data_IF_949489704542
#
_entry.id   IF_949489704542
#
_cell.length_a   1.000
_cell.length_b   1.000
_cell.length_c   1.000
_cell.angle_alpha   90.00
_cell.angle_beta   90.00
_cell.angle_gamma   90.00
#
_symmetry.space_group_name_H-M   'P 1'
#
loop_
_entity.id
_entity.type
_entity.pdbx_description
1 polymer ?
#
# COMPACT_ATOMS: atom_id res chain seq x y z
N UNK A 1 0.12 -7.85 -3.61
CA UNK A 1 -0.95 -7.88 -4.44
C UNK A 1 -0.82 -9.43 -5.32
N UNK A 2 -1.73 -9.72 -5.55
CA UNK A 2 -1.62 -11.52 -6.87
C UNK A 2 -1.32 -10.68 -8.63
N UNK A 3 -0.25 -10.58 -8.77
CA UNK A 3 -0.34 -10.72 -10.06
C UNK A 3 -0.59 -11.58 -11.02
N UNK A 4 -0.68 -11.09 -11.86
CA UNK A 4 -1.24 -12.84 -13.07
C UNK A 4 -0.18 -12.24 -14.33
N UNK A 5 0.10 -13.43 -15.45
CA UNK A 5 0.57 -13.27 -16.35
C UNK A 5 0.32 -14.30 -17.50
N UNK A 6 0.71 -14.38 -18.49
CA UNK A 6 0.44 -15.64 -19.46
C UNK A 6 2.03 -16.10 -19.60
N UNK A 7 1.75 -17.18 -19.48
CA UNK A 7 3.52 -18.01 -19.90
C UNK A 7 3.19 -19.02 -21.21
N UNK A 8 3.48 -19.19 -22.28
CA UNK A 8 3.72 -19.69 -23.25
C UNK A 8 5.15 -20.74 -23.44
N UNK A 9 4.96 -21.56 -23.05
CA UNK A 9 6.24 -22.44 -22.91
C UNK A 9 6.06 -23.52 -24.40
N UNK A 10 7.37 -24.21 -24.92
CA UNK A 10 7.34 -25.31 -25.39
C UNK A 10 6.59 -26.86 -24.65
N UNK A 11 5.90 -27.29 -25.67
CA UNK A 11 5.09 -28.72 -24.99
C UNK A 11 6.40 -29.47 -24.33
N UNK A 12 7.31 -29.94 -24.94
CA UNK A 12 8.29 -30.27 -24.39
C UNK A 12 9.10 -30.00 -22.96
N UNK A 13 8.72 -28.94 -22.09
CA UNK A 13 8.99 -28.60 -20.96
C UNK A 13 7.80 -27.89 -20.02
N UNK A 14 6.96 -28.13 -20.63
CA UNK A 14 5.92 -27.48 -19.88
C UNK A 14 5.22 -27.98 -18.50
N UNK A 15 5.59 -29.43 -18.25
CA UNK A 15 5.96 -29.74 -16.91
C UNK A 15 6.80 -29.60 -16.11
N UNK A 16 8.27 -29.45 -16.40
CA UNK A 16 9.02 -28.67 -15.84
C UNK A 16 9.10 -27.22 -15.35
N UNK A 17 8.37 -26.52 -16.52
CA UNK A 17 8.10 -25.01 -15.60
C UNK A 17 7.00 -24.97 -14.56
N UNK A 18 6.08 -25.97 -14.83
CA UNK A 18 5.15 -26.56 -13.31
C UNK A 18 5.17 -26.02 -11.92
N UNK A 19 6.66 -27.39 -12.30
CA UNK A 19 6.98 -27.47 -10.79
C UNK A 19 8.33 -26.18 -10.55
N UNK A 20 9.00 -25.78 -11.58
CA UNK A 20 9.35 -24.31 -11.24
C UNK A 20 7.85 -23.21 -10.42
N UNK A 21 7.44 -23.34 -11.35
CA UNK A 21 6.77 -22.29 -10.79
C UNK A 21 5.95 -22.67 -8.90
N UNK A 22 5.73 -23.74 -9.03
CA UNK A 22 5.17 -24.36 -7.82
C UNK A 22 6.09 -24.61 -6.14
N UNK A 23 7.53 -24.37 -6.68
CA UNK A 23 8.36 -24.09 -5.96
C UNK A 23 8.39 -22.99 -5.20
N UNK A 24 7.92 -22.04 -5.82
CA UNK A 24 7.94 -20.51 -5.44
C UNK A 24 6.68 -20.47 -4.24
N UNK A 25 6.82 -20.11 -2.97
CA UNK A 25 5.67 -20.44 -2.30
C UNK A 25 4.88 -19.66 -2.05
N UNK A 26 4.58 -18.52 -2.85
CA UNK A 26 3.08 -17.42 -3.58
C UNK A 26 3.03 -17.52 -4.74
N UNK A 27 3.33 -18.46 -5.50
CA UNK A 27 3.14 -18.22 -6.83
C UNK A 27 2.00 -20.26 -7.16
N UNK A 28 2.06 -20.20 -8.26
CA UNK A 28 0.83 -20.89 -8.49
C UNK A 28 0.54 -20.94 -9.88
N UNK A 29 0.19 -22.06 -10.66
CA UNK A 29 0.19 -22.20 -12.17
C UNK A 29 -1.81 -22.29 -12.06
N UNK A 30 -2.44 -21.48 -12.44
CA UNK A 30 -4.11 -21.43 -12.21
C UNK A 30 -4.55 -21.86 -13.40
N UNK A 31 -4.51 -21.85 -14.45
CA UNK A 31 -5.11 -22.20 -15.90
C UNK A 31 -3.82 -22.67 -16.72
N UNK A 32 -4.12 -24.20 -17.04
CA UNK A 32 -3.23 -24.60 -18.44
C UNK A 32 -4.10 -24.90 -19.27
N UNK A 33 -3.73 -24.71 -20.59
CA UNK A 33 -4.32 -25.22 -21.78
C UNK A 33 -3.38 -25.82 -22.69
N UNK A 34 -3.82 -27.21 -23.13
CA UNK A 34 -3.35 -27.78 -23.68
C UNK A 34 -2.33 -27.33 -25.08
N UNK A 35 -1.48 -27.87 -25.76
CA UNK A 35 -0.34 -27.47 -26.53
C UNK A 35 -1.32 -27.42 -27.43
N UNK A 36 -0.96 -25.76 -28.22
CA UNK A 36 -1.83 -25.86 -29.91
C UNK A 36 -0.41 -25.61 -30.80
N UNK A 37 -0.25 -26.00 -32.01
CA UNK A 37 0.71 -25.67 -33.09
C UNK A 37 0.05 -23.93 -33.40
N UNK A 38 1.53 -23.17 -33.07
CA UNK A 38 1.74 -21.93 -33.15
C UNK A 38 1.26 -21.14 -34.75
N UNK A 39 1.15 -22.19 -35.82
CA UNK A 39 0.58 -21.75 -37.25
C UNK A 39 0.46 -23.15 -37.54
N UNK A 40 -0.44 -23.23 -38.85
CA UNK A 40 -0.84 -24.87 -39.17
C UNK A 40 0.35 -25.38 -39.67
N UNK A 41 1.18 -24.53 -40.02
CA UNK A 41 2.54 -25.12 -40.81
C UNK A 41 3.56 -25.01 -40.04
N UNK A 42 3.77 -24.77 -38.92
CA UNK A 42 4.74 -25.28 -37.50
C UNK A 42 4.54 -26.18 -36.87
N UNK A 43 5.45 -26.79 -37.04
CA UNK A 43 5.30 -28.50 -36.33
C UNK A 43 5.26 -28.15 -34.48
N UNK A 44 5.78 -27.06 -34.01
CA UNK A 44 6.07 -26.82 -32.50
C UNK A 44 5.12 -26.71 -31.90
N UNK A 45 4.36 -27.29 -30.96
CA UNK A 45 3.23 -27.15 -29.96
C UNK A 45 3.64 -25.99 -29.20
N UNK A 46 2.91 -25.21 -28.42
CA UNK A 46 3.14 -24.31 -26.86
C UNK A 46 1.99 -24.55 -26.18
N UNK A 47 2.19 -25.13 -25.19
CA UNK A 47 0.90 -24.49 -24.08
C UNK A 47 1.13 -23.56 -23.32
N UNK A 48 0.14 -22.78 -23.07
CA UNK A 48 -0.25 -21.72 -22.46
C UNK A 48 -0.18 -22.16 -20.71
N UNK A 49 0.39 -21.81 -20.05
CA UNK A 49 0.27 -21.64 -18.51
C UNK A 49 -0.14 -19.84 -17.83
N UNK A 50 -1.12 -20.04 -17.54
CA UNK A 50 -1.39 -18.67 -16.43
C UNK A 50 -0.92 -18.70 -14.90
N UNK A 51 -0.12 -17.85 -14.96
CA UNK A 51 0.30 -18.23 -13.59
C UNK A 51 0.41 -16.82 -12.40
N UNK A 52 -0.39 -17.27 -11.51
CA UNK A 52 -0.92 -15.97 -10.48
C UNK A 52 0.42 -16.47 -9.18
N UNK A 53 0.81 -15.49 -8.60
CA UNK A 53 1.79 -15.01 -7.23
C UNK A 53 1.56 -13.63 -6.95
N UNK A 54 2.07 -14.11 -5.52
CA UNK A 54 1.87 -12.37 -4.77
C UNK A 54 3.44 -11.92 -5.07
N UNK A 55 4.18 -12.24 -5.42
CA UNK A 55 5.88 -11.77 -5.33
C UNK A 55 5.96 -12.24 -6.99
N UNK A 56 7.29 -11.14 -7.82
CA UNK A 56 7.53 -11.73 -9.00
C UNK A 56 9.35 -12.96 -8.61
N UNK A 57 8.85 -13.25 -7.43
CA UNK A 57 10.60 -13.74 -7.34
C UNK A 57 10.16 -15.29 -7.85
N UNK A 58 8.84 -15.66 -8.84
CA UNK A 58 8.53 -16.81 -9.88
C UNK A 58 9.17 -16.07 -11.09
N UNK A 59 9.34 -15.05 -11.48
CA UNK A 59 10.83 -14.28 -12.12
C UNK A 59 12.09 -15.05 -12.26
N UNK A 60 12.21 -14.81 -11.30
CA UNK A 60 13.86 -15.00 -10.73
C UNK A 60 14.10 -16.64 -11.03
N UNK A 61 13.48 -17.21 -10.32
CA UNK A 61 13.18 -18.45 -10.42
C UNK A 61 13.10 -19.38 -11.83
N UNK A 62 12.35 -18.57 -12.77
CA UNK A 62 12.20 -19.24 -13.91
C UNK A 62 13.58 -18.92 -14.70
N UNK A 63 14.10 -17.71 -14.64
CA UNK A 63 15.20 -17.26 -15.26
C UNK A 63 16.58 -17.67 -15.07
N UNK A 64 16.34 -18.61 -13.29
CA UNK A 64 17.36 -19.51 -12.96
C UNK A 64 17.30 -20.72 -13.79
N UNK A 65 16.52 -21.67 -13.90
CA UNK A 65 16.06 -22.50 -14.38
C UNK A 65 16.09 -22.70 -16.20
N UNK A 66 15.95 -21.35 -16.77
CA UNK A 66 16.63 -20.92 -18.32
C UNK A 66 17.96 -20.87 -18.46
N UNK A 67 18.60 -20.81 -16.86
CA UNK A 67 20.26 -20.87 -17.67
C UNK A 67 20.58 -22.07 -17.20
N UNK A 68 19.79 -22.83 -16.54
CA UNK A 68 20.53 -24.19 -16.11
C UNK A 68 20.10 -25.51 -17.44
N UNK A 69 18.66 -25.17 -18.13
CA UNK A 69 18.06 -26.17 -18.89
C UNK A 69 18.30 -24.93 -20.22
N UNK A 70 18.85 -25.84 -21.17
CA UNK A 70 19.80 -25.30 -22.43
C UNK A 70 18.66 -24.70 -23.59
N UNK A 71 17.63 -24.97 -22.82
CA UNK A 71 16.54 -24.03 -23.22
C UNK A 71 16.53 -22.75 -23.70
N UNK A 72 17.37 -22.22 -24.08
CA UNK A 72 17.61 -20.70 -24.29
C UNK A 72 16.29 -20.16 -25.11
N UNK A 73 15.31 -20.74 -26.07
CA UNK A 73 14.46 -20.25 -27.06
C UNK A 73 13.54 -20.72 -26.67
N UNK A 74 12.01 -19.67 -27.07
CA UNK A 74 10.68 -20.71 -27.31
C UNK A 74 10.17 -20.47 -25.73
N UNK A 75 10.49 -19.78 -24.59
CA UNK A 75 9.82 -19.63 -23.44
C UNK A 75 9.52 -17.87 -23.53
N UNK A 76 7.66 -17.67 -23.87
CA UNK A 76 7.63 -16.43 -24.34
C UNK A 76 6.19 -15.62 -23.05
N UNK A 77 6.35 -14.75 -22.80
CA UNK A 77 5.26 -14.18 -22.02
C UNK A 77 4.08 -13.35 -22.87
N UNK A 78 3.46 -13.66 -22.93
CA UNK A 78 1.79 -12.94 -23.61
C UNK A 78 1.91 -11.75 -22.46
N UNK A 79 2.11 -10.82 -23.02
CA UNK A 79 1.88 -9.41 -22.43
C UNK A 79 0.76 -9.08 -22.70
N UNK A 80 -0.50 -8.47 -21.73
CA UNK A 80 -1.62 -8.03 -22.02
C UNK A 80 -2.08 -6.95 -23.15
N UNK A 81 -1.01 -6.18 -23.37
CA UNK A 81 -0.67 -5.35 -24.12
C UNK A 81 -1.10 -5.91 -26.05
N UNK A 82 -0.59 -7.44 -25.80
CA UNK A 82 -0.65 -8.51 -27.13
C UNK A 82 0.73 -8.55 -27.81
N UNK A 83 1.58 -7.98 -27.12
CA UNK A 83 2.52 -8.22 -27.26
C UNK A 83 3.64 -9.22 -27.27
N UNK A 84 4.21 -10.58 -27.59
CA UNK A 84 4.83 -11.31 -27.33
C UNK A 84 6.23 -11.12 -27.09
N UNK A 85 6.27 -11.25 -25.80
CA UNK A 85 8.28 -10.94 -25.68
C UNK A 85 8.90 -12.42 -25.06
N UNK A 86 9.87 -13.19 -25.75
CA UNK A 86 10.86 -14.06 -25.72
C UNK A 86 11.83 -13.76 -24.42
N UNK A 87 11.23 -14.39 -23.24
CA UNK A 87 12.06 -14.36 -21.94
C UNK A 87 13.84 -14.33 -22.39
N UNK A 88 14.43 -15.16 -23.49
CA UNK A 88 15.85 -14.73 -23.44
C UNK A 88 16.30 -13.36 -24.14
N UNK A 89 15.46 -12.98 -24.58
CA UNK A 89 16.20 -11.55 -25.26
C UNK A 89 15.63 -10.31 -24.25
N UNK A 90 15.42 -10.24 -23.01
CA UNK A 90 15.04 -9.75 -22.05
C UNK A 90 15.62 -9.66 -20.49
N UNK A 91 15.73 -8.72 -19.85
CA UNK A 91 16.68 -8.93 -18.55
C UNK A 91 15.40 -9.49 -17.33
N UNK A 92 15.37 -10.12 -16.32
CA UNK A 92 14.58 -10.29 -15.17
C UNK A 92 13.48 -9.18 -15.01
N UNK A 93 14.58 -7.84 -14.83
CA UNK A 93 14.08 -6.56 -14.58
C UNK A 93 13.15 -6.12 -15.28
N UNK A 94 13.39 -6.02 -16.83
CA UNK A 94 12.70 -5.70 -17.76
C UNK A 94 11.24 -6.48 -17.78
N UNK A 95 11.07 -7.90 -17.67
CA UNK A 95 10.23 -8.44 -17.61
C UNK A 95 9.20 -8.40 -16.58
N UNK A 96 10.03 -8.24 -15.42
CA UNK A 96 9.23 -7.60 -13.81
C UNK A 96 8.17 -6.50 -14.31
N UNK A 97 9.10 -5.66 -14.80
CA UNK A 97 8.34 -4.23 -15.46
C UNK A 97 7.58 -3.99 -16.00
N UNK A 98 7.59 -5.11 -17.25
CA UNK A 98 6.58 -5.65 -17.91
C UNK A 98 4.84 -6.05 -17.35
N UNK A 99 5.63 -7.10 -16.51
CA UNK A 99 4.36 -8.12 -15.84
C UNK A 99 3.50 -7.00 -14.79
N UNK A 100 4.25 -6.48 -14.32
CA UNK A 100 3.79 -4.96 -13.21
C UNK A 100 3.23 -3.93 -13.84
N UNK A 101 3.27 -3.77 -15.38
CA UNK A 101 2.67 -2.77 -15.84
C UNK A 101 1.62 -3.54 -17.28
N UNK A 102 1.38 -4.27 -16.79
CA UNK A 102 0.45 -5.01 -18.16
C UNK A 102 -0.76 -5.49 -17.00
N UNK A 103 -0.52 -5.44 -15.73
CA UNK A 103 -2.13 -5.09 -15.07
C UNK A 103 -3.04 -4.39 -15.06
N UNK A 104 -4.04 -5.12 -16.42
CA UNK A 104 -4.76 -4.21 -16.63
C UNK A 104 -6.17 -3.07 -16.18
N UNK A 105 -5.79 -3.03 -14.85
CA UNK A 105 -6.43 -2.40 -14.11
C UNK A 105 -5.72 -0.36 -14.51
N UNK A 106 -4.72 -0.66 -15.44
CA UNK A 106 -3.69 0.39 -15.17
C UNK A 106 -4.24 1.40 -16.50
N UNK A 107 -4.19 1.01 -17.56
CA UNK A 107 -4.63 1.91 -18.36
C UNK A 107 -6.12 2.97 -18.49
N UNK A 108 -7.07 2.48 -17.35
CA UNK A 108 -8.02 3.35 -17.50
C UNK A 108 -7.65 4.20 -15.89
N UNK A 109 -6.75 4.01 -15.27
CA UNK A 109 -6.46 4.84 -13.88
C UNK A 109 -5.02 5.05 -13.76
N UNK A 110 -5.00 5.45 -14.44
CA UNK A 110 -3.25 6.10 -14.06
C UNK A 110 -2.96 7.24 -14.95
N UNK A 111 -2.79 8.58 -15.19
CA UNK A 111 -2.93 9.49 -16.33
C UNK A 111 -1.38 8.90 -17.22
N UNK A 112 -1.27 9.03 -18.59
CA UNK A 112 0.09 8.55 -19.38
C UNK A 112 0.99 9.76 -19.67
N UNK A 113 1.62 9.80 -18.12
CA UNK A 113 3.10 10.50 -18.23
C UNK A 113 3.87 9.90 -19.02
N UNK A 114 4.44 10.09 -20.21
CA UNK A 114 5.62 9.93 -21.21
C UNK A 114 6.88 9.70 -20.14
N UNK A 115 7.57 8.43 -20.00
CA UNK A 115 9.13 8.57 -19.89
C UNK A 115 9.80 9.68 -19.46
N UNK A 116 9.49 10.32 -18.21
CA UNK A 116 10.46 10.92 -17.43
C UNK A 116 11.08 10.13 -16.87
N UNK A 117 12.32 10.22 -16.66
CA UNK A 117 13.91 9.29 -15.91
C UNK A 117 12.93 10.47 -14.71
N UNK A 118 12.07 10.00 -13.99
CA UNK A 118 12.11 10.28 -12.25
C UNK A 118 12.79 10.61 -11.32
N UNK A 119 14.26 11.25 -11.00
CA UNK A 119 14.76 11.48 -9.99
C UNK A 119 13.43 10.93 -8.93
N UNK A 120 13.50 9.97 -7.64
CA UNK A 120 13.14 9.01 -6.40
C UNK A 120 11.43 10.64 -6.55
N UNK A 121 10.57 10.36 -6.66
CA UNK A 121 9.45 11.36 -6.46
C UNK A 121 9.44 11.23 -5.13
N UNK A 122 10.01 12.42 -4.55
CA UNK A 122 9.75 12.59 -2.67
C UNK A 122 8.65 13.85 -2.78
N UNK A 123 7.37 12.83 -3.40
CA UNK A 123 6.24 14.21 -3.67
C UNK A 123 5.15 13.93 -2.64
N UNK A 124 5.49 13.60 -1.35
CA UNK A 124 5.00 13.60 -0.45
C UNK A 124 5.91 14.29 0.99
N UNK A 125 5.04 14.47 2.12
CA UNK A 125 5.77 14.81 3.40
C UNK A 125 6.64 13.86 3.97
N UNK A 126 7.99 14.04 3.42
CA UNK A 126 8.69 12.84 4.19
C UNK A 126 8.09 12.74 5.78
N UNK A 127 8.01 11.87 6.47
CA UNK A 127 7.40 11.76 8.03
C UNK A 127 8.19 12.75 8.90
N UNK A 128 9.42 13.16 8.45
CA UNK A 128 10.71 13.46 8.91
C UNK A 128 10.62 15.11 8.61
N UNK A 129 9.28 15.82 7.96
CA UNK A 129 9.66 17.02 7.75
C UNK A 129 8.23 17.75 8.11
N UNK A 130 7.08 16.81 8.29
CA UNK A 130 5.66 17.24 9.25
C UNK A 130 6.37 18.41 10.30
N UNK A 131 5.57 19.27 10.71
CA UNK A 131 5.55 20.08 12.00
C UNK A 131 5.11 19.04 13.18
N UNK A 132 5.98 18.32 13.59
CA UNK A 132 5.48 17.78 14.85
C UNK A 132 5.78 19.30 15.57
N UNK A 133 4.41 18.95 16.82
CA UNK A 133 4.52 20.02 17.95
C UNK A 133 3.03 20.84 17.61
N UNK A 134 2.47 21.06 18.76
CA UNK A 134 1.41 22.40 18.90
C UNK A 134 1.69 23.39 19.06
N UNK A 135 0.97 24.45 18.69
CA UNK A 135 1.37 25.80 18.67
C UNK A 135 2.10 25.90 20.06
N UNK A 136 3.37 26.22 19.89
CA UNK A 136 4.20 26.64 21.46
C UNK A 136 3.87 27.75 21.88
N UNK A 137 3.05 27.40 23.05
CA UNK A 137 3.50 28.35 23.90
C UNK A 137 5.07 28.62 24.74
N UNK A 138 5.13 29.91 24.34
CA UNK A 138 6.36 30.65 24.71
C UNK A 138 7.25 30.14 25.93
N UNK A 139 7.71 29.22 26.66
CA UNK A 139 8.40 28.93 27.93
C UNK A 139 8.88 27.66 28.22
N UNK A 140 10.32 27.89 28.00
CA UNK A 140 11.34 26.86 29.31
C UNK A 140 12.47 27.40 29.19
N UNK A 141 13.24 27.55 29.91
CA UNK A 141 14.98 27.61 29.96
C UNK A 141 15.44 26.96 29.82
N UNK A 142 16.45 26.52 29.39
CA UNK A 142 17.68 25.35 29.30
C UNK A 142 17.71 24.94 31.00
N UNK A 143 17.72 23.61 30.84
CA UNK A 143 17.92 22.93 31.91
C UNK A 143 19.14 22.05 31.56
N UNK A 144 20.48 21.64 32.66
CA UNK A 144 21.37 20.96 32.59
C UNK A 144 21.15 19.61 32.24
N UNK A 145 22.12 18.62 31.38
CA UNK A 145 21.91 17.58 31.18
C UNK A 145 21.96 16.63 31.83
N UNK A 146 21.40 15.94 32.60
CA UNK A 146 21.13 14.66 33.46
C UNK A 146 21.29 13.36 32.14
N UNK A 147 22.08 12.08 32.92
CA UNK A 147 22.38 11.34 32.10
C UNK A 147 21.80 10.14 31.72
N UNK A 148 20.23 10.82 32.27
CA UNK A 148 18.89 9.75 32.25
C UNK A 148 17.92 10.24 30.78
N UNK A 149 17.61 9.42 29.74
CA UNK A 149 17.06 9.77 29.16
C UNK A 149 15.05 9.69 29.57
N UNK A 150 14.60 11.07 30.21
CA UNK A 150 13.35 10.63 30.35
C UNK A 150 12.30 10.90 28.99
N UNK A 151 11.57 9.78 29.01
CA UNK A 151 10.77 9.94 27.65
C UNK A 151 9.23 10.53 28.58
N UNK A 152 8.85 11.45 28.08
CA UNK A 152 6.83 11.92 28.13
C UNK A 152 6.27 10.66 27.47
N UNK A 153 5.11 11.57 27.34
CA UNK A 153 4.00 11.05 26.78
C UNK A 153 3.95 10.82 25.46
N UNK A 154 3.40 9.90 24.64
CA UNK A 154 3.37 9.65 23.14
C UNK A 154 2.85 11.18 22.59
N UNK A 155 3.48 11.20 21.72
CA UNK A 155 2.43 13.31 21.32
C UNK A 155 1.66 12.49 20.24
N UNK A 156 1.89 11.39 19.30
CA UNK A 156 1.03 11.25 18.09
C UNK A 156 0.99 9.95 17.20
N UNK A 157 0.44 9.57 16.43
CA UNK A 157 0.49 8.67 15.51
C UNK A 157 0.64 9.23 14.47
N UNK A 158 1.44 8.89 13.64
CA UNK A 158 1.39 9.58 11.94
C UNK A 158 1.05 8.40 11.26
N UNK A 159 0.01 8.74 10.38
CA UNK A 159 -0.65 7.68 9.40
C UNK A 159 -0.74 8.30 8.01
N UNK A 160 -0.18 7.40 7.33
CA UNK A 160 0.07 8.14 5.74
C UNK A 160 -1.55 7.52 5.04
N UNK A 161 -2.00 8.35 4.60
CA UNK A 161 -3.67 8.13 3.66
C UNK A 161 -3.23 8.73 2.25
N UNK A 162 -4.48 8.31 1.40
CA UNK A 162 -4.22 8.95 0.39
C UNK A 162 -5.34 9.81 -0.16
N UNK A 163 -6.35 9.91 0.73
CA UNK A 163 -7.62 10.66 0.96
C UNK A 163 -8.08 11.26 1.87
N UNK A 164 -6.81 12.15 2.47
CA UNK A 164 -6.77 12.71 3.78
C UNK A 164 -8.16 13.49 4.42
N UNK A 165 -9.78 13.91 3.18
CA UNK A 165 -11.24 13.98 3.65
C UNK A 165 -11.85 12.96 4.35
N UNK A 166 -11.87 11.87 3.07
CA UNK A 166 -12.30 10.57 3.88
C UNK A 166 -11.68 9.72 5.25
N UNK A 167 -10.11 10.22 5.25
CA UNK A 167 -9.89 10.09 6.68
C UNK A 167 -10.18 10.66 7.59
N UNK A 168 -10.40 12.22 7.65
CA UNK A 168 -10.46 12.93 8.42
C UNK A 168 -12.05 12.94 8.75
N UNK A 169 -12.95 12.37 8.26
CA UNK A 169 -14.09 12.37 8.21
C UNK A 169 -14.42 11.23 8.88
N UNK A 170 -13.50 9.95 8.62
CA UNK A 170 -13.74 8.81 9.09
C UNK A 170 -13.45 8.47 10.77
N UNK A 171 -12.25 9.21 11.14
CA UNK A 171 -11.85 9.18 12.65
C UNK A 171 -12.28 9.86 13.14
N UNK A 172 -12.53 11.23 12.89
CA UNK A 172 -14.20 11.96 13.39
C UNK A 172 -15.56 11.56 13.73
N UNK A 173 -16.12 10.79 12.83
CA UNK A 173 -17.30 10.18 12.89
C UNK A 173 -16.82 8.84 13.96
N UNK A 174 -16.15 8.06 13.82
CA UNK A 174 -16.13 6.75 14.28
C UNK A 174 -15.04 6.81 15.42
N UNK A 175 -14.34 7.19 15.88
CA UNK A 175 -13.41 7.62 16.99
C UNK A 175 -13.93 9.02 18.07
N UNK A 176 -14.98 9.96 17.46
CA UNK A 176 -14.94 11.25 17.90
C UNK A 176 -14.10 12.50 18.14
N UNK A 177 -13.14 12.46 17.01
CA UNK A 177 -11.92 13.14 17.34
C UNK A 177 -11.93 14.63 16.80
N UNK A 178 -11.40 15.41 17.23
CA UNK A 178 -12.01 16.67 16.83
C UNK A 178 -10.44 17.00 15.87
N UNK A 179 -10.69 17.96 14.77
CA UNK A 179 -9.78 18.43 13.96
C UNK A 179 -9.15 19.77 14.59
N UNK A 180 -7.32 19.26 14.89
CA UNK A 180 -6.72 20.23 15.85
C UNK A 180 -6.14 21.49 14.99
N UNK A 181 -5.61 20.93 13.50
CA UNK A 181 -5.26 22.12 12.56
C UNK A 181 -5.46 20.79 11.74
N UNK A 182 -5.46 21.91 10.33
CA UNK A 182 -4.68 21.01 9.11
C UNK A 182 -3.84 21.89 8.10
N UNK A 183 -2.71 21.74 7.69
CA UNK A 183 -1.52 22.48 6.95
C UNK A 183 -1.44 22.13 5.62
N UNK A 184 -0.77 23.10 4.77
CA UNK A 184 -0.19 22.83 3.92
C UNK A 184 1.01 23.37 3.40
N UNK A 185 1.88 22.86 2.74
CA UNK A 185 3.61 23.45 2.24
C UNK A 185 2.89 24.89 1.19
N UNK A 186 3.76 26.05 1.56
CA UNK A 186 3.50 26.79 0.99
C UNK A 186 4.54 28.11 1.06
N UNK A 187 5.35 28.00 -0.43
CA UNK A 187 7.08 28.66 -0.67
C UNK A 187 8.01 27.91 0.21
N UNK A 188 7.64 26.23 0.87
CA UNK A 188 8.45 25.47 1.31
C UNK A 188 8.16 25.80 2.67
N UNK A 189 7.74 26.30 3.51
CA UNK A 189 7.31 26.49 4.81
C UNK A 189 5.65 26.42 4.66
N UNK A 190 5.42 25.37 5.84
CA UNK A 190 4.21 25.30 6.30
C UNK A 190 3.82 26.34 6.76
N UNK A 191 1.88 26.10 6.43
CA UNK A 191 1.29 26.71 7.11
C UNK A 191 -0.05 26.63 7.32
N UNK A 192 -0.53 26.72 8.28
CA UNK A 192 -1.95 26.42 8.73
C UNK A 192 -2.95 26.90 8.19
N UNK A 193 -4.17 25.90 8.14
CA UNK A 193 -5.32 26.81 7.24
C UNK A 193 -6.20 26.98 8.00
N UNK A 194 -7.07 27.63 7.55
CA UNK A 194 -8.42 28.24 8.46
C UNK A 194 -9.26 27.17 9.27
N UNK A 195 -9.75 28.01 10.50
CA UNK A 195 -10.44 26.37 11.52
C UNK A 195 -12.05 26.49 10.67
N UNK A 196 -12.16 26.85 9.97
CA UNK A 196 -13.35 26.92 8.93
C UNK A 196 -13.10 26.44 7.77
N UNK A 197 -12.15 25.85 7.42
CA UNK A 197 -11.90 24.92 6.29
C UNK A 197 -12.79 24.32 5.52
N UNK A 198 -13.08 24.05 4.98
CA UNK A 198 -14.36 23.36 3.32
C UNK A 198 -13.35 22.60 2.68
N UNK A 199 -13.86 21.26 3.09
CA UNK A 199 -13.01 20.28 2.11
C UNK A 199 -13.32 20.65 0.07
N UNK A 200 -15.00 21.08 0.39
CA UNK A 200 -15.80 21.07 -1.37
C UNK A 200 -14.97 22.31 -1.95
N UNK A 201 -15.19 23.43 -1.00
CA UNK A 201 -14.91 25.03 -1.54
C UNK A 201 -13.74 25.32 -1.96
N UNK A 202 -12.58 24.44 -1.55
CA UNK A 202 -11.03 24.92 -1.18
C UNK A 202 -10.46 24.19 -1.91
N UNK A 203 -10.75 23.22 -2.40
CA UNK A 203 -10.23 22.53 -3.49
C UNK A 203 -10.63 22.91 -4.71
N UNK A 204 -11.99 23.34 -4.71
CA UNK A 204 -11.59 24.01 -6.09
C UNK A 204 -11.10 25.48 -5.99
N UNK A 205 -10.27 26.19 -5.21
CA UNK A 205 -9.57 27.17 -5.17
C UNK A 205 -8.06 26.85 -5.16
N UNK A 206 -7.72 25.29 -4.69
CA UNK A 206 -6.14 24.62 -5.39
C UNK A 206 -5.56 24.98 -4.08
N UNK A 207 -6.24 25.01 -2.70
CA UNK A 207 -6.01 24.73 -1.09
C UNK A 207 -5.99 23.25 -0.85
N UNK A 208 -5.10 22.66 -0.87
CA UNK A 208 -5.77 21.29 -0.49
C UNK A 208 -4.57 20.97 0.85
N UNK A 209 -4.96 20.61 1.90
CA UNK A 209 -3.98 20.09 3.33
C UNK A 209 -3.03 18.93 3.03
N UNK A 210 -2.35 18.94 2.99
CA UNK A 210 -0.93 17.79 3.01
C UNK A 210 -1.45 17.24 4.32
N UNK A 211 -1.67 18.05 5.68
CA UNK A 211 -1.36 16.96 7.06
C UNK A 211 -2.70 18.07 7.63
N UNK A 212 -3.41 16.74 7.73
CA UNK A 212 -4.50 16.99 9.02
C UNK A 212 -4.27 16.35 11.02
N UNK A 213 -4.04 16.74 12.27
CA UNK A 213 -3.83 16.46 12.96
C UNK A 213 -5.40 16.54 14.01
N UNK A 214 -5.37 15.42 14.25
CA UNK A 214 -6.81 15.04 14.84
C UNK A 214 -6.63 14.42 16.44
N UNK A 215 -7.70 14.63 17.09
CA UNK A 215 -7.25 14.81 18.84
C UNK A 215 -8.35 14.23 19.35
N UNK A 216 -8.46 12.87 20.29
CA UNK A 216 -9.46 12.98 20.82
C UNK A 216 -9.02 12.30 22.74
N UNK A 217 -8.74 13.16 23.92
CA UNK A 217 -8.28 13.43 25.08
C UNK A 217 -6.83 12.97 24.55
N UNK A 218 -6.37 11.76 25.41
CA UNK A 218 -4.93 10.90 25.15
C UNK A 218 -4.31 11.02 23.84
N UNK A 219 -5.00 10.91 22.71
CA UNK A 219 -5.23 9.94 21.21
C UNK A 219 -4.88 11.06 20.35
N UNK A 220 -4.22 11.05 20.00
CA UNK A 220 -3.53 11.96 18.73
C UNK A 220 -2.93 11.91 17.35
N UNK A 221 -3.94 11.28 16.43
CA UNK A 221 -3.81 11.25 14.85
C UNK A 221 -2.83 12.57 13.99
N UNK A 222 -1.61 11.90 13.49
CA UNK A 222 -1.37 13.37 12.40
C UNK A 222 -1.74 12.28 10.82
N UNK A 223 -2.68 12.77 10.24
CA UNK A 223 -2.62 12.12 8.79
C UNK A 223 -1.92 12.45 7.83
N UNK A 224 -1.46 11.87 6.74
CA UNK A 224 -0.53 13.07 5.77
C UNK A 224 -1.02 12.03 4.89
N UNK A 225 -1.00 13.29 3.85
CA UNK A 225 -1.24 12.86 2.36
C UNK A 225 0.00 12.03 1.82
N UNK A 226 0.05 11.12 1.68
CA UNK A 226 0.52 10.33 0.85
C UNK A 226 0.94 11.11 -0.53
N UNK A 227 0.05 11.72 -1.22
CA UNK A 227 -0.48 11.65 -2.64
C UNK A 227 -0.55 10.73 -3.40
N UNK A 228 -1.65 11.15 -4.61
CA UNK A 228 -2.30 10.49 -5.32
C UNK A 228 -0.75 9.24 -6.16
N UNK A 229 -1.02 8.04 -5.97
CA UNK A 229 0.38 7.50 -6.78
C UNK A 229 1.22 7.15 -5.96
N UNK A 230 1.30 7.79 -4.77
CA UNK A 230 2.11 6.83 -3.78
C UNK A 230 2.22 5.45 -3.48
N UNK A 231 3.12 4.66 -2.98
CA UNK A 231 3.33 3.25 -3.19
C UNK A 231 3.03 3.52 -1.65
N UNK A 232 2.05 2.63 -0.90
CA UNK A 232 1.77 2.81 0.39
C UNK A 232 2.42 0.82 1.03
N UNK A 233 3.47 1.05 1.44
CA UNK A 233 3.88 0.21 2.42
C UNK A 233 3.03 -0.54 3.44
N UNK A 234 2.85 -1.84 3.39
CA UNK A 234 2.25 -2.26 4.73
C UNK A 234 2.41 -1.10 5.69
N UNK A 235 1.47 -1.20 7.07
CA UNK A 235 2.07 -0.40 8.15
C UNK A 235 3.07 -1.35 8.95
N UNK A 236 4.11 -0.81 9.32
CA UNK A 236 4.60 -1.40 10.27
C UNK A 236 4.30 -1.70 11.32
N UNK A 237 3.56 -0.98 12.33
CA UNK A 237 3.15 -1.04 13.21
C UNK A 237 1.80 -2.11 13.01
N UNK A 238 2.47 -3.22 14.06
CA UNK A 238 1.08 -4.56 13.83
C UNK A 238 -0.08 -3.77 14.96
N UNK A 239 -0.48 -2.51 15.24
CA UNK A 239 -1.56 -2.68 16.04
C UNK A 239 -1.02 -1.37 17.12
N UNK A 240 -2.38 -0.22 17.10
CA UNK A 240 -2.83 0.80 18.15
C UNK A 240 -3.11 0.67 19.05
N UNK A 241 -2.77 0.32 20.36
CA UNK A 241 -3.73 -0.34 21.54
C UNK A 241 -3.97 0.78 22.22
N UNK A 242 -5.38 0.96 22.38
CA UNK A 242 -5.55 1.94 23.37
C UNK A 242 -7.07 1.55 24.79
N UNK A 243 -7.13 1.81 25.61
CA UNK A 243 -7.71 1.58 26.86
C UNK A 243 -9.02 2.55 26.63
N UNK A 244 -10.84 2.11 26.70
CA UNK A 244 -11.88 2.53 26.95
C UNK A 244 -12.54 1.95 27.78
N UNK A 245 -13.73 2.77 28.24
CA UNK A 245 -15.22 2.38 28.79
C UNK A 245 -15.37 0.99 28.44
N UNK A 246 -16.15 0.03 28.90
CA UNK A 246 -17.31 -0.99 28.02
C UNK A 246 -18.03 -0.88 27.65
N UNK A 247 -18.72 0.69 28.09
CA UNK A 247 -19.67 1.17 27.50
C UNK A 247 -19.37 2.01 25.98
N UNK A 248 -18.04 2.33 25.73
CA UNK A 248 -17.36 2.77 24.75
C UNK A 248 -16.85 1.64 23.62
N UNK A 249 -16.48 0.74 24.42
CA UNK A 249 -16.37 -0.49 23.80
C UNK A 249 -17.18 -1.67 22.79
N UNK A 250 -18.82 -1.52 23.40
CA UNK A 250 -20.04 -2.08 22.94
C UNK A 250 -20.31 -1.16 21.84
N UNK A 251 -19.78 0.32 21.72
CA UNK A 251 -20.59 1.61 20.91
C UNK A 251 -19.49 1.08 19.52
N UNK A 252 -18.05 1.47 20.04
CA UNK A 252 -17.65 0.82 18.59
C UNK A 252 -16.94 -0.16 17.87
N UNK A 253 -17.35 -1.51 18.80
CA UNK A 253 -18.03 -2.56 18.38
C UNK A 253 -19.28 -3.00 17.23
N UNK A 254 -19.85 -2.46 17.85
CA UNK A 254 -21.06 -2.52 17.25
C UNK A 254 -20.93 -1.58 15.78
N UNK A 255 -20.65 -0.04 15.69
CA UNK A 255 -20.33 0.40 14.46
C UNK A 255 -19.42 -0.39 13.39
N UNK A 256 -18.47 -0.84 13.88
CA UNK A 256 -17.29 -1.38 13.17
C UNK A 256 -17.56 -3.14 12.14
N UNK A 257 -18.39 -3.55 13.15
CA UNK A 257 -19.43 -4.84 13.09
C UNK A 257 -20.41 -4.52 11.80
N UNK A 258 -21.48 -3.59 11.87
CA UNK A 258 -22.14 -2.86 11.17
C UNK A 258 -21.71 -2.36 9.53
N UNK A 259 -19.71 -1.87 10.09
CA UNK A 259 -19.56 -1.04 8.78
C UNK A 259 -18.63 -2.91 7.98
N UNK A 260 -18.92 -3.10 8.42
CA UNK A 260 -18.01 -5.18 7.98
C UNK A 260 -16.51 -4.62 7.80
N UNK A 261 -15.82 -4.31 8.65
CA UNK A 261 -14.34 -4.06 9.32
C UNK A 261 -13.75 -5.43 9.71
N UNK A 262 -13.17 -5.26 9.07
CA UNK A 262 -11.90 -6.79 9.32
C UNK A 262 -11.07 -6.78 11.29
N UNK A 263 -12.24 -8.00 11.43
CA UNK A 263 -12.30 -7.61 12.83
C UNK A 263 -11.09 -8.86 12.90
N UNK A 264 -10.15 -9.17 14.03
CA UNK A 264 -9.05 -9.56 14.37
C UNK A 264 -9.40 -10.44 15.71
N UNK A 265 -10.07 -10.10 16.42
CA UNK A 265 -10.49 -10.20 17.51
C UNK A 265 -11.70 -9.69 18.11
N UNK A 266 -12.50 -10.64 19.03
CA UNK A 266 -13.59 -10.02 19.28
C UNK A 266 -13.94 -10.79 21.13
N UNK A 267 -13.85 -10.37 22.21
CA UNK A 267 -13.78 -10.51 22.84
C UNK A 267 -14.68 -9.87 24.32
N UNK A 268 -14.91 -10.17 25.43
CA UNK A 268 -15.85 -9.04 26.07
C UNK A 268 -14.77 -8.35 26.47
N UNK A 269 -13.77 -8.04 26.45
CA UNK A 269 -12.83 -6.84 27.32
C UNK A 269 -12.11 -6.59 26.50
N UNK A 270 -11.60 -6.91 25.02
CA UNK A 270 -10.82 -6.33 24.41
C UNK A 270 -11.48 -6.64 22.48
N UNK A 271 -11.70 -5.49 21.64
CA UNK A 271 -11.86 -6.04 20.22
C UNK A 271 -10.80 -5.56 19.66
N UNK A 272 -10.22 -5.82 18.67
CA UNK A 272 -9.25 -5.79 17.58
C UNK A 272 -9.69 -5.93 16.01
N UNK A 273 -9.94 -4.69 15.67
CA UNK A 273 -10.23 -4.52 13.79
C UNK A 273 -9.07 -3.73 12.82
N UNK A 274 -8.98 -3.58 11.77
CA UNK A 274 -8.36 -3.28 11.48
C UNK A 274 -9.31 -2.35 10.38
N UNK A 275 -9.08 -1.01 10.34
CA UNK A 275 -9.77 0.38 9.43
C UNK A 275 -9.72 0.40 8.59
N UNK A 276 -10.56 1.05 7.50
CA UNK A 276 -10.26 1.19 6.41
C UNK A 276 -8.74 2.03 5.62
N UNK A 277 -7.93 2.29 6.42
CA UNK A 277 -6.43 3.02 5.81
C UNK A 277 -5.63 1.91 6.46
N UNK A 278 -5.89 0.92 7.01
CA UNK A 278 -4.83 -0.31 7.14
C UNK A 278 -4.26 -0.52 8.97
N UNK A 279 -4.85 0.58 9.20
CA UNK A 279 -4.44 0.99 11.01
C UNK A 279 -5.15 -0.28 11.61
N UNK A 280 -4.59 -1.32 12.21
CA UNK A 280 -5.10 -2.32 13.31
C UNK A 280 -5.39 -1.62 14.58
N UNK A 281 -6.56 -1.38 14.82
CA UNK A 281 -6.63 -0.64 16.28
C UNK A 281 -6.80 -2.02 17.20
N UNK A 282 -6.67 -1.74 18.42
CA UNK A 282 -6.91 -2.84 19.41
C UNK A 282 -7.36 -2.05 20.73
N UNK A 283 -8.79 -1.98 21.22
CA UNK A 283 -9.87 -1.63 22.27
C UNK A 283 -9.58 -2.14 23.60
N UNK A 284 -9.51 -1.80 24.77
CA UNK A 284 -8.97 -2.63 25.88
C UNK A 284 -9.87 -2.11 26.70
N UNK A 285 -10.75 -2.84 28.06
CA UNK A 285 -11.73 -2.20 28.58
C UNK A 285 -10.76 -2.07 29.99
N UNK A 286 -10.34 -0.48 30.23
CA UNK A 286 -10.23 -0.16 31.48
C UNK A 286 -10.60 0.26 32.39
N UNK A 287 -11.66 -1.06 33.28
CA UNK A 287 -13.09 -0.49 34.27
C UNK A 287 -12.41 -1.51 35.20
#
# INVERSE_FOLDING_TARGET
MPYRFVLEVPDTVHEEVKVVVDAVHDARVVIERHPRPQSPDSPQSYAELTVACHSLDVVDEIYRWLAESAVGRGVVIDAYNGSRVELADYDPRAVRRMIQGDQYWMEHTVPRIRNVDLPMMEGGARVAEVPYGGRLSSSALAVPAESHVELGAVDAIAVRVRDLARAEAFYRDFFGMGVAYRARREDDRWRFLDADFDWTASIHDGIVPEIVRLENGPVALVLINAGMGAVMHENRVAYVSVTVSSSTLARLRGRALFANYTVLEDSPRAFRFADPFGVTWQLVVND
#
